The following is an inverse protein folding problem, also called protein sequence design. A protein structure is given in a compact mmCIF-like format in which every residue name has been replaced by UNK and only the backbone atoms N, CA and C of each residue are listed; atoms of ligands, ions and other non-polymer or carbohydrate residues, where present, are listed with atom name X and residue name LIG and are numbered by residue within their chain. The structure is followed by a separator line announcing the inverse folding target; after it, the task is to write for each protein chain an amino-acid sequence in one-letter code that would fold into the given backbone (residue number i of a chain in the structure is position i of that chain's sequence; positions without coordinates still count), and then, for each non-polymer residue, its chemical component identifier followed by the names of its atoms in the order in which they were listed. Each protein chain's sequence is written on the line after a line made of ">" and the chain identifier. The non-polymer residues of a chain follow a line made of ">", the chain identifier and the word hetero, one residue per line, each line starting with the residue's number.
data_IF_542006414356
#
_entry.id   IF_542006414356
#
_cell.length_a   1.000
_cell.length_b   1.000
_cell.length_c   1.000
_cell.angle_alpha   90.00
_cell.angle_beta   90.00
_cell.angle_gamma   90.00
#
_symmetry.space_group_name_H-M   'P 1'
#
loop_
_entity.id
_entity.type
_entity.pdbx_description
1 polymer ?
#
# COMPACT_ATOMS: atom_id res chain seq x y z
N UNK A 1 2.82 -20.65 3.82
CA UNK A 1 3.70 -20.60 2.97
C UNK A 1 3.81 -18.37 3.15
N UNK A 2 4.29 -17.57 3.78
CA UNK A 2 4.48 -16.34 3.43
C UNK A 2 5.79 -15.62 2.96
N UNK A 3 5.46 -15.45 1.78
CA UNK A 3 6.39 -15.20 0.67
C UNK A 3 6.48 -13.27 0.88
N UNK A 4 7.71 -12.62 1.19
CA UNK A 4 7.71 -11.34 0.88
C UNK A 4 8.25 -11.22 -0.43
N UNK A 5 7.43 -10.35 -0.96
CA UNK A 5 8.02 -9.65 -2.31
C UNK A 5 8.16 -8.63 -2.41
N UNK A 6 9.18 -8.47 -3.18
CA UNK A 6 9.95 -6.78 -3.50
C UNK A 6 10.21 -6.63 -4.94
N UNK A 7 10.05 -5.09 -5.16
CA UNK A 7 10.69 -4.96 -6.73
C UNK A 7 12.06 -5.47 -6.59
N UNK A 8 12.25 -5.48 -7.92
CA UNK A 8 14.39 -5.63 -7.93
C UNK A 8 14.80 -4.81 -9.18
N UNK A 9 15.78 -3.99 -8.95
CA UNK A 9 16.62 -3.26 -9.94
C UNK A 9 17.45 -4.16 -11.06
N UNK A 10 17.72 -3.26 -12.39
CA UNK A 10 17.78 -4.28 -13.14
C UNK A 10 19.75 -5.40 -13.29
N UNK A 11 20.39 -4.61 -11.80
CA UNK A 11 21.26 -5.75 -11.25
C UNK A 11 20.72 -6.84 -10.23
N UNK A 12 19.43 -6.60 -10.40
CA UNK A 12 18.57 -7.74 -9.02
C UNK A 12 18.91 -7.60 -7.60
N UNK A 13 18.80 -6.64 -7.49
CA UNK A 13 18.52 -6.27 -5.93
C UNK A 13 17.46 -5.43 -5.97
N UNK A 14 17.15 -6.08 -4.85
CA UNK A 14 15.45 -5.93 -4.09
C UNK A 14 15.32 -4.46 -3.62
N UNK A 15 14.61 -4.06 -3.40
CA UNK A 15 14.19 -2.51 -2.95
C UNK A 15 13.11 -1.86 -2.54
N UNK A 16 12.96 -0.99 -1.63
CA UNK A 16 11.56 -0.95 -1.00
C UNK A 16 11.08 0.52 -1.78
N UNK A 17 10.04 0.99 -1.51
CA UNK A 17 9.31 2.50 -1.75
C UNK A 17 10.17 3.31 -1.95
N UNK A 18 10.87 3.45 -0.22
CA UNK A 18 11.34 4.35 0.37
C UNK A 18 12.99 4.49 -0.30
N UNK A 19 13.77 3.44 -0.64
CA UNK A 19 14.80 3.33 -1.10
C UNK A 19 14.86 3.63 -2.44
N UNK A 20 13.39 3.57 -3.08
CA UNK A 20 13.23 3.97 -4.77
C UNK A 20 13.16 5.96 -4.69
N UNK A 21 12.36 6.28 -3.58
CA UNK A 21 12.78 7.59 -3.59
C UNK A 21 13.96 7.85 -3.26
N UNK A 22 14.81 7.43 -2.33
CA UNK A 22 15.93 8.16 -1.88
C UNK A 22 16.91 8.47 -3.49
N UNK A 23 16.90 6.99 -4.50
CA UNK A 23 17.69 6.54 -5.76
C UNK A 23 16.98 7.62 -6.68
N UNK A 24 15.82 7.89 -6.91
CA UNK A 24 15.05 8.12 -7.96
C UNK A 24 14.85 10.17 -7.24
N UNK A 25 15.59 11.21 -7.52
CA UNK A 25 14.93 12.20 -7.15
C UNK A 25 13.56 12.81 -7.64
N UNK A 26 13.67 12.49 -9.06
CA UNK A 26 12.72 12.90 -9.99
C UNK A 26 11.09 12.13 -9.83
N UNK A 27 10.96 10.80 -9.27
CA UNK A 27 9.82 9.94 -8.73
C UNK A 27 9.36 10.37 -7.30
N UNK A 28 7.88 10.53 -7.48
CA UNK A 28 6.93 10.21 -6.21
C UNK A 28 5.95 9.26 -6.24
N UNK A 29 6.43 8.23 -5.88
CA UNK A 29 5.84 6.80 -6.21
C UNK A 29 4.81 6.81 -4.94
N UNK A 30 4.53 7.44 -4.15
CA UNK A 30 3.77 8.06 -2.99
C UNK A 30 2.83 8.78 -2.83
N UNK A 31 1.04 8.73 -2.28
CA UNK A 31 0.69 9.74 -2.72
C UNK A 31 1.01 10.85 -1.55
N UNK A 32 0.58 12.34 -1.89
CA UNK A 32 0.84 13.20 -0.97
C UNK A 32 -0.22 14.35 -1.29
N UNK A 33 -0.61 15.73 -0.94
CA UNK A 33 -1.14 16.36 -0.75
C UNK A 33 -0.28 17.89 -1.69
N UNK A 34 -0.75 18.50 -2.26
CA UNK A 34 -0.29 19.91 -2.65
C UNK A 34 -0.38 21.03 -1.83
N UNK A 35 0.52 22.40 -1.84
CA UNK A 35 -0.07 23.21 -1.42
C UNK A 35 -1.87 23.50 -1.70
N UNK A 36 -1.92 23.22 -2.71
CA UNK A 36 -3.40 23.68 -2.99
C UNK A 36 -4.49 23.02 -2.51
N UNK A 37 -4.00 21.84 -1.35
CA UNK A 37 -4.43 20.54 -0.67
C UNK A 37 -5.61 19.58 -1.78
N UNK A 38 -4.89 19.47 -3.11
CA UNK A 38 -5.04 18.77 -4.09
C UNK A 38 -4.06 17.66 -4.14
N UNK A 39 -4.86 16.27 -3.85
CA UNK A 39 -3.96 15.15 -3.78
C UNK A 39 -2.95 14.71 -5.30
N UNK A 40 -1.76 15.02 -4.82
CA UNK A 40 -1.33 14.08 -6.37
C UNK A 40 -1.02 12.62 -6.33
N UNK A 41 -0.69 11.81 -7.85
CA UNK A 41 -1.29 11.10 -8.52
C UNK A 41 -0.23 9.54 -7.14
N UNK A 42 -1.76 8.38 -7.31
CA UNK A 42 -1.54 7.28 -5.84
C UNK A 42 -0.75 6.62 -7.18
N UNK A 43 0.37 6.47 -7.40
CA UNK A 43 1.18 5.00 -8.30
C UNK A 43 1.37 3.89 -7.10
N UNK A 44 1.21 4.04 -5.66
CA UNK A 44 1.72 3.51 -4.75
C UNK A 44 1.02 1.42 -4.98
N UNK A 45 0.10 1.72 -4.87
CA UNK A 45 -0.67 0.56 -5.16
C UNK A 45 -0.91 0.03 -6.28
N UNK A 46 -0.57 0.24 -7.64
CA UNK A 46 -0.37 0.24 -9.03
C UNK A 46 1.18 -0.92 -9.07
N UNK A 47 1.97 0.16 -8.85
CA UNK A 47 3.46 0.35 -9.18
C UNK A 47 4.22 -0.90 -8.34
N UNK A 48 3.53 -0.64 -6.83
CA UNK A 48 4.35 -1.52 -5.89
C UNK A 48 3.35 -2.93 -5.24
N UNK A 49 2.70 -2.52 -5.42
CA UNK A 49 1.78 -3.82 -5.40
C UNK A 49 0.95 -4.59 -6.25
N UNK A 50 0.12 -4.10 -6.62
CA UNK A 50 -0.68 -5.35 -8.27
C UNK A 50 -0.06 -5.33 -9.43
N UNK A 51 1.27 -4.50 -9.66
CA UNK A 51 2.13 -4.95 -10.65
C UNK A 51 3.57 -6.33 -10.48
N UNK A 52 4.12 -5.72 -8.64
CA UNK A 52 4.46 -6.61 -8.49
C UNK A 52 4.10 -7.75 -8.01
N UNK A 53 2.74 -8.28 -7.23
CA UNK A 53 2.13 -9.03 -6.94
C UNK A 53 1.92 -10.02 -8.67
N UNK A 54 1.41 -9.57 -9.46
CA UNK A 54 0.80 -10.10 -10.93
C UNK A 54 2.37 -10.53 -11.64
N UNK A 55 3.94 -10.07 -11.56
CA UNK A 55 5.10 -10.66 -12.08
C UNK A 55 5.12 -11.58 -11.55
N UNK A 56 5.24 -11.55 -9.95
CA UNK A 56 5.26 -12.88 -9.23
C UNK A 56 4.23 -14.06 -9.22
N UNK A 57 2.75 -13.96 -9.51
CA UNK A 57 2.36 -15.36 -10.51
C UNK A 57 2.81 -15.69 -11.53
N UNK A 58 3.12 -14.59 -12.62
CA UNK A 58 3.24 -15.00 -13.82
C UNK A 58 4.56 -16.18 -13.28
N UNK A 59 5.79 -15.90 -12.33
CA UNK A 59 7.20 -16.33 -12.13
C UNK A 59 6.49 -17.90 -11.73
N UNK A 60 5.44 -17.84 -10.75
CA UNK A 60 4.70 -19.36 -10.48
C UNK A 60 4.17 -19.78 -11.16
N UNK A 61 3.70 -19.84 -12.46
CA UNK A 61 3.51 -20.78 -13.18
C UNK A 61 2.19 -19.93 -13.65
N UNK A 62 1.35 -19.20 -13.77
CA UNK A 62 -0.04 -18.07 -13.89
C UNK A 62 0.03 -18.21 -15.05
N UNK A 63 -0.46 -18.21 -16.27
CA UNK A 63 -1.37 -17.99 -17.63
C UNK A 63 -2.69 -17.54 -17.53
N UNK A 64 -2.79 -16.57 -18.70
CA UNK A 64 -4.20 -16.88 -18.56
C UNK A 64 -5.48 -17.92 -18.98
N UNK A 65 -4.86 -19.02 -19.21
CA UNK A 65 -5.69 -19.91 -19.77
C UNK A 65 -6.00 -20.94 -18.76
N UNK A 66 -4.65 -20.64 -17.43
CA UNK A 66 -4.62 -21.03 -16.39
C UNK A 66 -4.50 -19.91 -15.33
N UNK A 67 -5.39 -19.25 -14.80
CA UNK A 67 -5.19 -17.76 -13.81
C UNK A 67 -4.79 -18.38 -12.69
N UNK A 68 -4.41 -17.59 -11.63
CA UNK A 68 -4.05 -17.87 -10.44
C UNK A 68 -5.20 -17.25 -9.45
N UNK A 69 -5.75 -17.89 -8.70
CA UNK A 69 -6.79 -17.94 -7.52
C UNK A 69 -6.18 -16.87 -6.49
N UNK A 70 -6.56 -15.48 -6.56
CA UNK A 70 -6.11 -15.11 -5.38
C UNK A 70 -7.46 -14.27 -4.50
N UNK A 71 -7.85 -14.54 -3.43
CA UNK A 71 -8.00 -14.44 -2.13
C UNK A 71 -7.91 -12.87 -1.82
N UNK A 72 -9.04 -11.94 -1.76
CA UNK A 72 -8.97 -10.38 -1.18
C UNK A 72 -9.60 -10.27 0.02
N UNK A 73 -9.08 -9.74 0.98
CA UNK A 73 -9.56 -9.41 2.53
C UNK A 73 -10.67 -8.28 2.24
N UNK A 74 -11.85 -8.28 1.51
CA UNK A 74 -12.22 -7.21 1.46
C UNK A 74 -13.85 -7.66 1.62
N UNK A 75 -14.44 -6.84 3.41
CA UNK A 75 -15.49 -7.07 3.76
C UNK A 75 -16.71 -6.79 3.29
N UNK A 76 -18.27 -7.06 3.69
CA UNK A 76 -18.71 -6.21 3.33
C UNK A 76 -18.63 -5.08 3.37
N UNK A 77 -18.73 -4.27 4.27
CA UNK A 77 -18.56 -2.50 4.57
C UNK A 77 -17.45 -2.07 3.24
N UNK A 78 -16.98 -3.00 2.70
CA UNK A 78 -15.69 -2.15 1.55
C UNK A 78 -16.05 -3.08 0.53
N UNK A 79 -17.48 -3.74 0.39
CA UNK A 79 -17.75 -4.45 -1.03
C UNK A 79 -18.01 -3.10 -2.29
N UNK A 80 -18.01 -2.11 -2.75
CA UNK A 80 -17.56 -1.24 -3.52
C UNK A 80 -16.64 -1.05 -4.16
N UNK A 81 -15.42 -1.78 -3.54
CA UNK A 81 -13.73 -2.16 -3.67
C UNK A 81 -13.92 -3.45 -4.63
N UNK A 82 -14.84 -3.95 -4.32
CA UNK A 82 -14.72 -5.37 -5.52
C UNK A 82 -14.65 -5.45 -6.46
N UNK A 83 -13.72 -5.63 -7.46
CA UNK A 83 -13.89 -5.56 -8.92
C UNK A 83 -13.02 -6.65 -9.00
N UNK A 84 -13.12 -7.41 -10.53
CA UNK A 84 -12.76 -8.23 -11.18
C UNK A 84 -11.60 -7.58 -11.60
N UNK A 85 -10.43 -8.46 -11.75
CA UNK A 85 -9.05 -8.18 -12.01
C UNK A 85 -8.86 -7.47 -13.44
N UNK A 86 -7.91 -6.49 -14.09
CA UNK A 86 -7.79 -6.67 -15.31
C UNK A 86 -6.68 -7.56 -16.02
N UNK A 87 -5.78 -7.82 -14.69
CA UNK A 87 -4.78 -8.80 -15.05
C UNK A 87 -5.20 -10.40 -15.40
N UNK A 88 -4.80 -10.65 -17.24
CA UNK A 88 -5.67 -12.06 -17.46
C UNK A 88 -4.85 -13.15 -16.71
N UNK A 89 -4.15 -13.26 -16.32
CA UNK A 89 -3.02 -14.57 -15.41
C UNK A 89 -3.91 -14.61 -13.96
N UNK A 90 -5.14 -13.48 -13.51
CA UNK A 90 -5.36 -13.51 -11.99
C UNK A 90 -6.69 -13.36 -12.42
N UNK A 91 -7.78 -14.65 -11.21
CA UNK A 91 -8.76 -14.11 -11.20
C UNK A 91 -9.10 -13.76 -9.22
N UNK A 92 -9.60 -12.78 -9.23
CA UNK A 92 -9.85 -12.12 -8.01
C UNK A 92 -10.93 -12.97 -7.04
N UNK A 93 -10.80 -13.29 -5.97
CA UNK A 93 -12.34 -13.87 -4.88
C UNK A 93 -12.27 -13.11 -3.96
N UNK A 94 -13.28 -12.84 -3.04
CA UNK A 94 -13.71 -12.39 -2.20
C UNK A 94 -14.28 -13.21 -1.07
N UNK A 95 -13.58 -13.70 -0.29
CA UNK A 95 -14.31 -14.97 0.56
C UNK A 95 -15.26 -14.17 2.01
N UNK A 96 -14.66 -12.99 1.96
CA UNK A 96 -15.12 -12.50 3.48
C UNK A 96 -16.87 -11.74 3.18
N UNK A 97 -16.65 -11.63 1.54
CA UNK A 97 -18.24 -11.36 1.07
C UNK A 97 -18.56 -12.60 0.87
N UNK A 98 -18.16 -13.30 0.24
CA UNK A 98 -19.13 -14.92 0.27
C UNK A 98 -19.94 -15.06 1.15
N UNK A 99 -18.95 -15.00 2.72
CA UNK A 99 -19.42 -15.27 3.55
C UNK A 99 -19.81 -14.32 4.49
N UNK A 100 -20.71 -13.23 3.42
CA UNK A 100 -21.09 -11.95 4.21
C UNK A 100 -20.31 -11.45 5.64
N UNK A 101 -19.21 -11.55 5.66
CA UNK A 101 -18.37 -10.92 7.19
C UNK A 101 -17.97 -9.38 6.97
N UNK A 102 -18.61 -8.82 7.72
CA UNK A 102 -18.14 -7.32 8.55
C UNK A 102 -16.82 -7.00 8.77
N UNK A 103 -16.29 -6.06 8.79
CA UNK A 103 -15.18 -5.80 9.73
C UNK A 103 -14.88 -6.09 11.50
N UNK A 104 -16.02 -6.05 11.89
CA UNK A 104 -16.73 -6.30 13.58
C UNK A 104 -16.16 -8.02 13.65
N UNK A 105 -16.95 -8.22 12.42
CA UNK A 105 -17.01 -10.39 12.57
C UNK A 105 -15.77 -10.64 12.25
N UNK A 106 -14.82 -10.07 11.23
CA UNK A 106 -13.15 -10.28 11.29
C UNK A 106 -12.33 -10.21 12.82
N UNK A 107 -12.30 -8.72 13.36
CA UNK A 107 -12.08 -8.61 14.84
C UNK A 107 -12.53 -9.58 15.15
N UNK A 108 -14.06 -9.88 15.81
CA UNK A 108 -14.59 -11.51 16.80
C UNK A 108 -14.07 -12.53 16.14
N UNK A 109 -13.65 -12.97 14.96
CA UNK A 109 -12.93 -13.93 14.12
C UNK A 109 -11.31 -14.16 15.30
N UNK A 110 -10.37 -13.47 14.69
CA UNK A 110 -9.31 -13.12 15.53
C UNK A 110 -9.00 -13.02 16.71
N UNK A 111 -9.94 -12.55 16.86
CA UNK A 111 -10.04 -12.35 19.26
C UNK A 111 -10.66 -13.92 19.55
N UNK A 112 -11.81 -14.67 18.73
CA UNK A 112 -11.92 -16.01 19.18
C UNK A 112 -10.88 -17.20 19.06
N UNK A 113 -9.92 -16.56 17.64
CA UNK A 113 -8.99 -17.46 17.16
C UNK A 113 -7.78 -17.64 18.31
N UNK A 114 -7.34 -16.95 19.02
CA UNK A 114 -6.36 -16.49 20.22
C UNK A 114 -5.46 -15.26 19.31
N UNK A 115 -5.84 -14.75 18.71
CA UNK A 115 -5.06 -13.94 17.80
C UNK A 115 -4.55 -12.32 18.21
N UNK A 116 -3.50 -11.88 18.41
CA UNK A 116 -3.42 -10.56 18.67
C UNK A 116 -4.43 -9.45 17.47
N UNK A 117 -4.65 -8.07 17.63
CA UNK A 117 -5.54 -7.72 16.61
C UNK A 117 -4.45 -7.23 15.88
N UNK A 118 -5.33 -7.62 14.77
CA UNK A 118 -4.06 -7.23 12.99
C UNK A 118 -3.96 -6.30 12.94
N UNK A 119 -2.39 -5.25 13.51
CA UNK A 119 -2.36 -3.83 12.66
C UNK A 119 -2.88 -3.35 11.83
N UNK A 120 -3.32 -2.20 11.16
CA UNK A 120 -3.54 -1.84 9.90
C UNK A 120 -2.56 -1.71 9.23
N UNK A 121 -2.47 -2.41 7.72
CA UNK A 121 -1.61 -3.06 6.86
C UNK A 121 -1.70 -1.56 6.04
N UNK A 122 -1.25 -0.23 6.61
CA UNK A 122 -0.88 1.01 5.90
C UNK A 122 0.22 1.13 6.05
N UNK A 123 1.28 1.69 5.54
CA UNK A 123 2.35 2.54 5.70
C UNK A 123 2.35 4.17 6.33
N UNK A 124 3.86 3.65 7.39
CA UNK A 124 3.47 4.83 8.68
C UNK A 124 3.51 6.45 7.90
N UNK A 125 4.23 6.81 6.57
CA UNK A 125 4.05 7.82 5.71
C UNK A 125 2.46 8.30 5.01
N UNK A 126 1.42 7.66 4.87
CA UNK A 126 0.52 7.46 4.16
C UNK A 126 0.02 8.40 4.36
N UNK A 127 -0.86 10.00 3.82
CA UNK A 127 -1.25 11.06 3.92
C UNK A 127 -2.88 10.82 3.67
N UNK A 128 -3.34 9.26 3.81
CA UNK A 128 -4.69 8.97 4.14
C UNK A 128 -4.68 8.43 5.44
N UNK A 129 -3.88 8.40 6.68
CA UNK A 129 -3.80 8.26 7.67
C UNK A 129 -5.18 9.57 8.22
N UNK A 130 -5.70 9.13 9.42
CA UNK A 130 -6.80 10.17 10.16
C UNK A 130 -5.61 10.97 10.97
N UNK A 131 -6.01 11.83 11.59
CA UNK A 131 -5.45 12.82 12.61
C UNK A 131 -4.72 12.33 14.06
N UNK A 132 -6.11 11.16 14.28
CA UNK A 132 -5.31 10.29 15.60
C UNK A 132 -4.44 9.82 15.56
N UNK A 133 -4.50 8.91 14.14
CA UNK A 133 -3.59 7.96 13.73
C UNK A 133 -1.94 8.47 13.65
N UNK A 134 -1.93 10.31 12.70
CA UNK A 134 -0.44 10.98 13.03
C UNK A 134 -0.15 11.15 14.99
N UNK A 135 -1.30 11.84 15.26
CA UNK A 135 -1.00 11.99 16.79
C UNK A 135 -0.38 10.86 17.56
N UNK A 136 -1.54 9.59 17.22
CA UNK A 136 -0.89 8.27 18.16
C UNK A 136 0.34 7.78 17.33
N UNK A 137 1.09 8.05 16.38
CA UNK A 137 2.03 7.73 15.96
C UNK A 137 3.14 8.38 16.74
N UNK A 138 3.18 9.93 16.74
CA UNK A 138 3.89 10.63 17.44
C UNK A 138 4.13 10.69 18.57
N UNK A 139 3.14 9.89 19.24
CA UNK A 139 3.22 9.76 20.99
C UNK A 139 3.89 8.69 21.33
N UNK A 140 3.47 7.24 20.21
CA UNK A 140 3.83 6.05 21.01
C UNK A 140 4.93 5.69 19.89
N UNK A 141 5.51 6.31 18.96
CA UNK A 141 6.49 5.48 17.69
C UNK A 141 6.70 7.19 17.05
N UNK A 142 7.85 7.56 17.83
CA UNK A 142 8.19 9.55 17.37
C UNK A 142 9.17 8.62 16.45
N UNK A 143 10.15 7.86 16.46
CA UNK A 143 10.79 7.90 15.62
C UNK A 143 10.63 7.53 14.00
N UNK A 144 9.34 6.87 13.92
CA UNK A 144 8.51 6.80 12.74
C UNK A 144 7.68 8.31 12.05
N UNK A 145 7.32 9.01 13.50
CA UNK A 145 6.66 10.09 12.93
C UNK A 145 7.76 11.02 12.41
N UNK A 146 8.94 11.12 12.80
CA UNK A 146 10.16 12.11 12.86
C UNK A 146 10.64 11.56 11.03
N UNK A 147 11.26 10.10 10.82
CA UNK A 147 10.86 9.79 9.50
C UNK A 147 10.04 10.24 8.51
N UNK A 148 8.65 9.96 9.05
CA UNK A 148 7.35 10.58 7.90
C UNK A 148 7.97 12.23 7.65
N UNK A 149 8.07 12.78 8.85
CA UNK A 149 8.65 14.64 8.78
C UNK A 149 9.99 14.72 7.97
N UNK A 150 11.06 13.65 7.77
CA UNK A 150 12.09 13.62 7.19
C UNK A 150 11.75 13.53 5.59
N UNK A 151 10.47 12.48 5.81
CA UNK A 151 10.38 12.36 3.95
C UNK A 151 9.37 13.57 3.01
N UNK A 152 8.59 14.14 4.27
CA UNK A 152 7.82 14.70 4.04
C UNK A 152 8.81 16.30 3.20
N UNK A 153 9.85 16.87 3.94
CA UNK A 153 10.78 17.65 3.60
C UNK A 153 11.70 17.08 2.91
N UNK A 154 12.04 16.49 2.63
CA UNK A 154 12.57 15.91 1.32
C UNK A 154 11.83 15.73 0.21
N UNK A 155 10.66 15.36 -0.12
CA UNK A 155 10.03 15.49 -0.70
C UNK A 155 9.25 16.37 -1.60
N UNK A 156 9.08 17.69 -0.12
CA UNK A 156 8.87 19.09 -0.77
C UNK A 156 9.95 19.93 -1.18
N UNK A 157 10.80 19.89 -0.76
CA UNK A 157 11.65 20.25 -1.37
C UNK A 157 12.41 19.61 -2.53
N UNK A 158 12.28 18.97 -3.32
CA UNK A 158 12.22 18.36 -4.52
C UNK A 158 10.77 18.42 -5.81
N UNK A 159 9.68 18.93 -5.36
CA UNK A 159 8.37 19.21 -5.87
C UNK A 159 8.78 20.81 -5.92
N UNK A 160 9.22 21.88 -5.15
CA UNK A 160 9.47 22.85 -4.61
C UNK A 160 10.15 23.27 -5.82
N UNK A 161 11.25 22.62 -5.90
CA UNK A 161 12.62 23.28 -7.20
C UNK A 161 12.01 22.34 -8.52
N UNK A 162 11.39 22.06 -8.91
CA UNK A 162 10.78 20.95 -10.06
C UNK A 162 9.67 21.82 -10.66
N UNK A 163 8.69 21.81 -9.53
CA UNK A 163 7.08 22.77 -9.56
C UNK A 163 7.11 23.79 -9.42
N UNK A 164 7.55 24.41 -8.41
CA UNK A 164 6.81 25.71 -7.69
C UNK A 164 6.35 25.13 -6.47
N UNK A 165 5.88 24.32 -5.99
CA UNK A 165 5.10 23.94 -4.89
C UNK A 165 5.51 22.73 -3.71
N UNK A 166 5.12 23.29 -2.79
CA UNK A 166 5.72 21.89 -1.57
C UNK A 166 4.15 21.12 -1.82
N UNK A 167 4.88 19.97 -0.87
CA UNK A 167 3.84 18.44 -0.40
C UNK A 167 3.71 17.89 1.50
N UNK A 168 2.39 17.51 0.98
CA UNK A 168 2.41 17.57 2.54
C UNK A 168 1.63 15.91 2.45
N UNK A 169 2.48 15.47 3.49
CA UNK A 169 1.75 13.69 4.24
C UNK A 169 0.46 13.74 5.09
#
# INVERSE_FOLDING_TARGET
>A
EILCIKKTWKDGSQYSILENIDRLPSAIPIPVYLDSGKPWQRQCTVDWKINTIAKELKRLGATKDNPAHVGMGISVDEIQRAKPSSIPHETLEFPLLDLLLRRDDCHRIVKEAGLEKAPRSACFYCPYHSTEYWRDLREEQPVLFDRALELEDTLSARTQKKFGTSVHL
#
